data_IF_150177441046
#
_entry.id   IF_150177441046
#
_cell.length_a   1.000
_cell.length_b   1.000
_cell.length_c   1.000
_cell.angle_alpha   90.00
_cell.angle_beta   90.00
_cell.angle_gamma   90.00
#
_symmetry.space_group_name_H-M   'P 1'
#
loop_
_entity.id
_entity.type
_entity.pdbx_description
1 polymer ?
#
# COMPACT_ATOMS: atom_id res chain seq x y z
N UNK A 1 14.58 14.37 24.60
CA UNK A 1 15.25 12.66 24.24
C UNK A 1 15.91 12.96 22.69
N UNK A 2 17.15 13.25 23.03
CA UNK A 2 18.10 13.80 22.30
C UNK A 2 17.89 12.65 20.67
N UNK A 3 17.77 13.25 19.26
CA UNK A 3 18.19 12.78 18.46
C UNK A 3 18.98 12.39 17.55
N UNK A 4 20.41 13.16 18.10
CA UNK A 4 21.88 12.60 17.65
C UNK A 4 22.08 11.15 18.59
N UNK A 5 21.66 11.12 20.20
CA UNK A 5 22.44 9.69 20.54
C UNK A 5 21.88 8.74 19.42
N UNK A 6 20.22 8.72 19.50
CA UNK A 6 19.36 7.14 18.67
C UNK A 6 20.15 7.35 17.45
N UNK A 7 20.40 8.66 16.50
CA UNK A 7 20.96 8.29 15.33
C UNK A 7 22.45 7.51 15.37
N UNK A 8 23.37 8.07 16.40
CA UNK A 8 24.39 7.50 16.42
C UNK A 8 24.74 6.20 16.97
N UNK A 9 23.96 5.79 17.73
CA UNK A 9 23.25 4.33 18.37
C UNK A 9 23.13 3.36 17.52
N UNK A 10 22.17 3.76 16.19
CA UNK A 10 21.54 3.04 15.06
C UNK A 10 22.74 3.03 14.04
N UNK A 11 23.68 4.36 13.91
CA UNK A 11 24.61 3.74 13.17
C UNK A 11 26.04 2.70 13.34
N UNK A 12 26.19 3.03 14.81
CA UNK A 12 26.99 2.27 15.23
C UNK A 12 26.52 0.46 15.26
N UNK A 13 25.18 0.26 15.33
CA UNK A 13 24.25 -1.31 15.37
C UNK A 13 24.55 -1.27 13.80
N UNK A 14 23.86 -0.02 12.51
CA UNK A 14 23.91 -0.67 11.10
C UNK A 14 25.25 -0.93 10.39
N UNK A 15 26.42 -0.07 11.21
CA UNK A 15 28.05 -0.79 11.02
C UNK A 15 28.85 -2.03 11.50
N UNK A 16 28.42 -1.81 12.82
CA UNK A 16 28.73 -3.41 13.25
C UNK A 16 27.75 -4.65 13.06
N UNK A 17 26.60 -4.65 12.06
CA UNK A 17 26.16 -5.75 11.39
C UNK A 17 26.83 -5.75 10.19
N UNK A 18 27.56 -6.90 9.98
CA UNK A 18 27.97 -6.93 8.38
C UNK A 18 27.18 -7.19 7.77
N UNK A 19 26.74 -7.07 6.54
CA UNK A 19 25.22 -7.28 5.94
C UNK A 19 25.46 -8.48 5.10
N UNK A 20 24.78 -9.59 6.30
CA UNK A 20 24.61 -11.48 6.39
C UNK A 20 23.37 -11.50 5.38
N UNK A 21 23.30 -12.05 3.53
CA UNK A 21 22.48 -12.14 3.19
C UNK A 21 21.59 -13.21 3.81
N UNK A 22 22.19 -14.36 4.68
CA UNK A 22 21.45 -15.29 5.32
C UNK A 22 20.32 -14.84 6.45
N UNK A 23 20.88 -13.81 6.75
CA UNK A 23 20.10 -12.75 8.09
C UNK A 23 18.98 -12.66 7.59
N UNK A 24 19.23 -11.70 6.72
CA UNK A 24 17.95 -10.85 5.75
C UNK A 24 16.85 -12.00 4.70
N UNK A 25 17.63 -13.04 4.59
CA UNK A 25 16.76 -13.95 4.42
C UNK A 25 15.65 -14.81 5.16
N UNK A 26 16.35 -15.02 6.51
CA UNK A 26 15.59 -15.47 7.74
C UNK A 26 14.96 -14.60 8.07
N UNK A 27 15.32 -13.32 7.94
CA UNK A 27 14.47 -12.53 8.64
C UNK A 27 13.09 -12.34 7.76
N UNK A 28 13.26 -12.25 6.66
CA UNK A 28 12.37 -12.06 5.84
C UNK A 28 11.26 -13.25 5.48
N UNK A 29 12.02 -14.28 5.54
CA UNK A 29 11.16 -15.57 5.68
C UNK A 29 10.29 -15.61 6.74
N UNK A 30 10.35 -14.68 8.17
CA UNK A 30 9.39 -14.59 9.01
C UNK A 30 8.53 -13.54 8.63
N UNK A 31 8.56 -12.29 7.62
CA UNK A 31 7.70 -11.67 7.72
C UNK A 31 6.96 -12.42 6.91
N UNK A 32 7.40 -13.35 5.83
CA UNK A 32 6.47 -14.22 4.80
C UNK A 32 5.39 -14.92 5.99
N UNK A 33 6.03 -15.67 6.89
CA UNK A 33 5.11 -16.58 7.64
C UNK A 33 4.43 -16.02 8.79
N UNK A 34 4.78 -14.75 8.69
CA UNK A 34 3.75 -13.96 9.69
C UNK A 34 2.55 -13.61 8.85
N UNK A 35 2.67 -12.86 7.60
CA UNK A 35 1.40 -12.56 6.28
C UNK A 35 0.50 -13.78 6.20
N UNK A 36 1.45 -15.06 5.99
CA UNK A 36 0.34 -15.90 5.85
C UNK A 36 -0.50 -16.63 7.02
N UNK A 37 0.17 -16.74 8.07
CA UNK A 37 -0.64 -16.84 9.35
C UNK A 37 -1.55 -15.61 9.55
N UNK A 38 -1.31 -14.32 8.99
CA UNK A 38 -2.85 -13.41 8.87
C UNK A 38 -3.91 -13.70 8.09
N UNK A 39 -3.56 -14.55 6.52
CA UNK A 39 -4.51 -14.60 5.64
C UNK A 39 -4.70 -16.08 6.41
N UNK A 40 -4.48 -17.09 6.64
CA UNK A 40 -5.26 -18.35 7.34
C UNK A 40 -5.90 -17.55 8.48
N UNK A 41 -5.93 -16.99 9.50
CA UNK A 41 -6.54 -16.43 10.81
C UNK A 41 -7.50 -15.64 9.85
N UNK A 42 -7.63 -15.09 8.97
CA UNK A 42 -8.71 -13.78 8.59
C UNK A 42 -8.75 -12.75 9.30
N UNK A 43 -7.35 -12.18 9.79
CA UNK A 43 -7.26 -11.10 10.84
C UNK A 43 -7.64 -9.89 10.07
N UNK A 44 -6.83 -9.64 8.15
CA UNK A 44 -7.45 -8.90 7.79
C UNK A 44 -7.97 -9.20 6.33
N UNK A 45 -9.58 -8.70 6.64
CA UNK A 45 -10.24 -9.13 5.61
C UNK A 45 -9.73 -8.19 3.88
N UNK A 46 -10.61 -8.60 3.01
CA UNK A 46 -10.51 -8.28 1.35
C UNK A 46 -12.01 -8.35 0.93
N UNK A 47 -12.91 -8.22 1.69
CA UNK A 47 -14.25 -8.85 0.81
C UNK A 47 -14.69 -8.05 0.20
N UNK A 48 -14.76 -6.41 0.36
CA UNK A 48 -14.81 -5.51 -0.79
C UNK A 48 -14.05 -6.11 -2.16
N UNK A 49 -12.84 -6.66 -2.07
CA UNK A 49 -11.88 -6.77 -3.19
C UNK A 49 -12.30 -8.12 -3.92
N UNK A 50 -13.40 -8.77 -3.52
CA UNK A 50 -13.87 -10.30 -3.62
C UNK A 50 -15.12 -10.31 -4.19
N UNK A 51 -15.99 -8.86 -4.38
CA UNK A 51 -17.23 -8.81 -5.45
C UNK A 51 -17.29 -9.18 -5.98
N UNK A 52 -18.10 -9.68 -7.20
CA UNK A 52 -18.00 -9.89 -8.60
C UNK A 52 -17.52 -8.76 -9.41
N UNK A 53 -17.90 -8.07 -9.11
CA UNK A 53 -18.51 -6.32 -10.16
C UNK A 53 -16.87 -5.98 -9.62
N UNK A 54 -16.12 -6.03 -8.23
CA UNK A 54 -14.80 -5.38 -8.33
C UNK A 54 -13.53 -6.50 -8.64
N UNK A 55 -13.54 -7.61 -9.06
CA UNK A 55 -12.64 -8.51 -8.94
C UNK A 55 -11.86 -8.52 -10.56
N UNK A 56 -12.71 -7.68 -11.42
CA UNK A 56 -12.09 -7.16 -12.48
C UNK A 56 -11.50 -6.23 -12.74
N UNK A 57 -11.03 -5.47 -11.70
CA UNK A 57 -10.81 -4.38 -11.19
C UNK A 57 -9.43 -4.35 -10.80
N UNK A 58 -9.28 -5.54 -9.88
CA UNK A 58 -7.75 -6.10 -9.76
C UNK A 58 -6.82 -6.55 -10.63
N UNK A 59 -5.49 -6.04 -10.54
CA UNK A 59 -4.80 -6.73 -11.42
C UNK A 59 -4.16 -7.86 -11.07
N UNK A 60 -4.14 -8.39 -9.76
CA UNK A 60 -3.27 -9.33 -9.17
C UNK A 60 -4.39 -9.63 -8.63
N UNK A 61 -4.79 -11.27 -8.57
CA UNK A 61 -5.85 -11.75 -8.28
C UNK A 61 -5.35 -12.26 -6.32
N UNK A 62 -3.95 -12.28 -6.17
CA UNK A 62 -3.68 -12.77 -4.90
C UNK A 62 -3.10 -11.45 -4.31
N UNK A 63 -3.30 -10.29 -4.77
CA UNK A 63 -2.70 -8.79 -4.01
C UNK A 63 -4.19 -7.98 -4.22
N UNK A 64 -4.85 -8.43 -2.87
CA UNK A 64 -6.18 -7.41 -2.68
C UNK A 64 -5.82 -6.67 -1.74
N UNK A 65 -6.31 -5.54 -1.62
CA UNK A 65 -6.27 -4.39 -0.54
C UNK A 65 -7.00 -5.09 0.52
N UNK A 66 -6.41 -4.81 1.72
CA UNK A 66 -7.31 -4.65 3.25
C UNK A 66 -8.49 -4.35 3.76
N UNK A 67 -9.45 -4.33 3.88
CA UNK A 67 -10.86 -3.48 3.72
C UNK A 67 -10.72 -2.65 4.63
N UNK A 68 -10.09 -2.59 6.04
CA UNK A 68 -9.89 -1.66 7.39
C UNK A 68 -8.76 -0.53 6.82
N UNK A 69 -7.94 -0.47 5.66
CA UNK A 69 -7.32 0.31 5.17
C UNK A 69 -7.64 0.92 3.69
N UNK A 70 -8.37 0.09 2.75
CA UNK A 70 -8.85 0.48 1.74
C UNK A 70 -9.05 2.16 1.48
N UNK A 71 -8.20 2.25 0.62
CA UNK A 71 -9.27 3.78 -0.65
C UNK A 71 -10.60 3.47 -0.94
N UNK A 72 -11.66 4.21 -0.52
CA UNK A 72 -13.04 4.45 -0.90
C UNK A 72 -13.28 5.38 -1.66
N UNK A 73 -13.66 5.46 -2.61
CA UNK A 73 -14.28 6.63 -3.51
C UNK A 73 -15.57 7.04 -3.34
N UNK A 74 -15.59 8.15 -2.82
CA UNK A 74 -17.16 8.63 -2.85
C UNK A 74 -17.58 9.17 -3.62
N UNK A 75 -16.70 10.04 -5.16
CA UNK A 75 -16.85 10.25 -6.05
C UNK A 75 -17.94 9.96 -7.16
N UNK A 76 -19.20 9.70 -7.20
CA UNK A 76 -19.77 8.78 -8.02
C UNK A 76 -20.15 9.64 -9.72
N UNK A 77 -19.90 9.14 -10.47
CA UNK A 77 -19.55 10.30 -12.39
C UNK A 77 -20.51 9.29 -12.99
N UNK A 78 -20.48 8.18 -12.97
CA UNK A 78 -21.63 7.18 -13.40
C UNK A 78 -22.07 5.82 -12.77
N UNK A 79 -22.99 5.42 -12.83
CA UNK A 79 -24.07 4.24 -12.35
C UNK A 79 -23.39 3.07 -12.79
N UNK A 80 -22.19 3.28 -13.49
CA UNK A 80 -21.03 1.85 -13.31
C UNK A 80 -19.63 2.37 -12.66
N UNK A 81 -20.00 3.62 -11.92
CA UNK A 81 -18.66 3.55 -10.47
C UNK A 81 -19.12 3.01 -9.74
N UNK A 82 -17.87 2.35 -8.75
CA UNK A 82 -17.91 2.00 -7.77
C UNK A 82 -17.11 2.65 -6.80
N UNK A 83 -17.20 2.09 -5.96
CA UNK A 83 -16.70 3.03 -3.93
C UNK A 83 -15.36 2.05 -3.93
N UNK A 84 -14.67 1.41 -5.46
CA UNK A 84 -13.52 0.71 -4.93
C UNK A 84 -12.31 0.78 -5.76
N UNK A 85 -11.70 0.55 -5.50
CA UNK A 85 -10.43 0.86 -6.04
C UNK A 85 -9.02 0.33 -5.49
N UNK A 86 -8.25 -0.86 -5.74
CA UNK A 86 -7.04 -1.77 -5.41
C UNK A 86 -6.08 -1.05 -5.10
N UNK A 87 -6.41 -0.13 -4.03
CA UNK A 87 -4.82 0.66 -2.85
C UNK A 87 -5.38 0.62 -1.08
N UNK A 88 -4.86 0.85 -0.97
CA UNK A 88 -4.49 1.11 0.93
C UNK A 88 -3.90 2.39 1.08
N UNK A 89 -4.70 3.09 2.30
CA UNK A 89 -3.22 4.21 2.71
C UNK A 89 -2.85 3.44 3.91
N UNK A 90 -1.44 4.29 3.54
CA UNK A 90 -0.33 3.63 4.60
C UNK A 90 -0.16 4.68 5.46
N UNK A 91 -0.06 4.27 6.94
CA UNK A 91 0.35 5.27 7.63
C UNK A 91 1.43 6.06 8.15
N UNK A 92 1.34 7.39 8.27
CA UNK A 92 3.03 8.11 8.13
C UNK A 92 3.10 8.64 9.78
N UNK A 93 4.29 9.21 10.09
CA UNK A 93 4.89 10.09 11.21
C UNK A 93 3.76 10.41 11.62
N UNK A 94 2.97 11.44 10.61
CA UNK A 94 1.85 12.50 11.67
C UNK A 94 0.88 12.62 11.31
N UNK A 95 0.15 11.21 10.81
CA UNK A 95 -1.34 10.98 10.09
C UNK A 95 -1.41 9.49 9.87
N UNK A 96 -2.45 9.31 9.68
CA UNK A 96 -3.03 7.66 9.33
C UNK A 96 -3.20 8.03 7.83
N UNK A 97 -3.44 8.71 7.24
CA UNK A 97 -3.10 8.83 5.54
C UNK A 97 -2.53 9.43 4.97
N UNK A 98 -1.23 8.98 5.30
CA UNK A 98 0.45 9.82 4.57
C UNK A 98 0.47 9.53 2.74
N UNK A 99 0.50 8.46 2.58
CA UNK A 99 0.62 7.80 1.59
C UNK A 99 -0.39 7.07 1.14
N UNK A 100 -0.60 6.45 -0.10
CA UNK A 100 -1.65 5.35 -0.64
C UNK A 100 -0.83 4.40 -1.53
N UNK A 101 -1.02 3.81 -1.26
CA UNK A 101 0.15 2.47 -1.88
C UNK A 101 -1.41 1.78 -2.85
N UNK A 102 -1.47 1.15 -4.20
CA UNK A 102 -2.02 1.74 -4.98
C UNK A 102 -1.29 0.58 -6.32
N UNK A 103 -1.84 -0.30 -6.94
CA UNK A 103 -1.49 -0.82 -8.07
C UNK A 103 -1.51 -0.40 -9.33
N UNK A 104 -0.69 -0.39 -10.16
CA UNK A 104 -0.85 0.36 -11.79
C UNK A 104 -2.04 0.04 -12.14
N UNK A 105 -2.68 1.62 -12.58
CA UNK A 105 -3.97 1.23 -13.33
C UNK A 105 -4.14 0.03 -14.27
N UNK A 106 -5.52 -0.57 -14.52
CA UNK A 106 -5.63 -1.19 -15.85
C UNK A 106 -6.32 -0.23 -16.90
N UNK A 107 -6.51 -0.64 -17.64
CA UNK A 107 -7.08 0.13 -18.75
C UNK A 107 -8.49 0.54 -18.32
N UNK A 108 -9.26 -0.49 -17.76
CA UNK A 108 -10.72 -0.33 -16.92
C UNK A 108 -10.34 0.59 -15.72
N UNK A 109 -9.83 0.50 -15.34
CA UNK A 109 -9.84 1.47 -13.85
C UNK A 109 -8.71 2.59 -14.05
N UNK A 110 -8.44 3.48 -14.98
CA UNK A 110 -7.90 4.85 -15.05
C UNK A 110 -8.88 5.86 -14.50
N UNK A 111 -10.09 5.83 -14.78
CA UNK A 111 -11.19 6.51 -14.28
C UNK A 111 -11.26 7.05 -12.61
N UNK A 112 -11.30 5.36 -12.25
CA UNK A 112 -11.20 5.04 -10.59
C UNK A 112 -9.58 5.76 -10.33
N UNK A 113 -8.62 5.66 -10.78
CA UNK A 113 -7.34 6.36 -10.28
C UNK A 113 -7.18 7.94 -9.92
N UNK A 114 -7.93 8.27 -11.23
CA UNK A 114 -7.95 9.54 -11.64
C UNK A 114 -9.20 10.56 -10.54
N UNK A 115 -10.22 9.32 -10.10
CA UNK A 115 -11.39 9.91 -9.13
C UNK A 115 -10.12 9.96 -8.06
N UNK A 116 -9.91 8.65 -7.22
CA UNK A 116 -8.98 8.53 -6.22
C UNK A 116 -7.46 10.28 -5.93
N UNK A 117 -6.88 10.27 -7.07
CA UNK A 117 -6.23 11.36 -7.37
C UNK A 117 -6.73 12.83 -6.42
N UNK A 118 -8.13 12.93 -7.16
CA UNK A 118 -8.83 14.56 -7.03
C UNK A 118 -9.58 14.57 -5.93
N UNK A 119 -10.22 13.04 -5.02
CA UNK A 119 -10.93 13.44 -4.17
C UNK A 119 -9.78 13.69 -3.40
N UNK A 120 -8.98 13.00 -2.92
CA UNK A 120 -7.94 12.80 -2.07
C UNK A 120 -7.01 13.95 -1.90
N UNK A 121 -6.87 14.64 -2.99
CA UNK A 121 -6.17 15.95 -3.32
C UNK A 121 -4.51 16.15 -3.19
N UNK A 122 -4.42 14.83 -4.17
CA UNK A 122 -2.85 13.92 -4.22
C UNK A 122 -2.59 14.84 -5.21
N UNK A 123 -1.02 15.65 -4.27
CA UNK A 123 -0.46 16.63 -5.21
C UNK A 123 0.93 15.31 -5.99
N UNK A 124 1.55 14.70 -5.75
CA UNK A 124 2.46 13.98 -5.41
C UNK A 124 2.52 12.65 -6.12
N UNK A 125 3.15 11.78 -7.17
CA UNK A 125 2.55 10.29 -7.58
C UNK A 125 3.88 9.93 -7.58
N UNK A 126 4.18 8.43 -7.19
CA UNK A 126 5.73 7.54 -7.89
C UNK A 126 5.30 6.77 -8.81
N UNK A 127 5.91 6.61 -9.83
CA UNK A 127 5.80 5.86 -10.36
C UNK A 127 7.45 4.77 -11.04
N UNK A 128 7.24 3.34 -11.13
CA UNK A 128 8.82 2.75 -11.24
C UNK A 128 9.53 3.69 -12.25
N UNK A 129 9.44 4.10 -13.32
CA UNK A 129 10.35 4.39 -14.67
C UNK A 129 10.61 5.95 -14.40
N UNK A 130 11.03 6.72 -12.79
CA UNK A 130 11.60 7.39 -12.70
C UNK A 130 10.83 9.17 -13.57
N UNK A 131 9.18 8.85 -13.00
CA UNK A 131 8.79 10.67 -13.59
C UNK A 131 8.28 10.69 -11.91
N UNK A 132 8.69 11.44 -11.16
CA UNK A 132 8.00 11.70 -10.15
C UNK A 132 7.08 13.52 -10.98
N UNK A 133 5.63 12.99 -11.34
CA UNK A 133 4.89 14.11 -11.53
C UNK A 133 4.40 14.64 -9.99
N UNK A 134 4.61 15.96 -9.86
CA UNK A 134 3.67 16.81 -8.85
C UNK A 134 3.69 18.22 -9.64
N UNK A 135 2.40 17.97 -9.45
CA UNK A 135 1.56 19.49 -9.80
C UNK A 135 1.66 20.75 -8.84
#
# INVERSE_FOLDING_TARGET
MDQRKILLQNLDRAQSRKLNREEFANEFLKLKRQSTKYRSDKIYLTAASEQPENIKKNRYKDILPFDHSRVELSLITSDKDSHYINANFIKGVYGPRAYIATQGPLSTTVLDFWRMIWEYEVLCWLWENRSYLCH
#
